data_IF_421381285120
#
_entry.id   IF_421381285120
#
_cell.length_a   1.000
_cell.length_b   1.000
_cell.length_c   1.000
_cell.angle_alpha   90.00
_cell.angle_beta   90.00
_cell.angle_gamma   90.00
#
_symmetry.space_group_name_H-M   'P 1'
#
loop_
_entity.id
_entity.type
_entity.pdbx_description
1 polymer ?
#
# COMPACT_ATOMS: atom_id res chain seq x y z
N UNK A 1 5.57 -6.89 -20.17
CA UNK A 1 5.79 -6.79 -18.63
C UNK A 1 6.67 -7.82 -18.46
N UNK A 2 7.43 -7.26 -17.53
CA UNK A 2 8.30 -8.22 -16.81
C UNK A 2 8.74 -7.99 -15.48
N UNK A 3 8.08 -8.92 -14.75
CA UNK A 3 7.66 -8.95 -13.06
C UNK A 3 8.72 -10.10 -13.07
N UNK A 4 9.95 -9.40 -12.19
CA UNK A 4 11.13 -11.06 -11.78
C UNK A 4 10.63 -11.39 -10.56
N UNK A 5 10.92 -12.76 -10.83
CA UNK A 5 10.94 -13.51 -9.27
C UNK A 5 11.89 -14.26 -8.60
N UNK A 6 12.00 -14.75 -8.00
CA UNK A 6 13.56 -15.51 -7.27
C UNK A 6 12.87 -16.96 -6.41
N UNK A 7 13.49 -17.66 -6.33
CA UNK A 7 13.31 -18.55 -5.21
C UNK A 7 13.46 -18.11 -3.78
N UNK A 8 12.68 -18.22 -3.06
CA UNK A 8 13.50 -18.17 -1.71
C UNK A 8 12.63 -19.36 -0.61
N UNK A 9 13.83 -19.73 0.34
CA UNK A 9 13.43 -20.68 1.23
C UNK A 9 12.80 -20.55 2.49
N UNK A 10 11.70 -20.75 3.13
CA UNK A 10 10.93 -20.68 4.01
C UNK A 10 11.51 -20.67 5.18
N UNK A 11 11.95 -20.10 6.18
CA UNK A 11 12.39 -20.22 7.28
C UNK A 11 11.47 -20.84 8.71
N UNK A 12 10.43 -21.10 8.26
CA UNK A 12 9.09 -21.70 9.06
C UNK A 12 8.88 -23.49 7.87
N UNK A 13 9.66 -24.52 8.62
CA UNK A 13 9.28 -26.17 8.31
C UNK A 13 7.75 -26.18 8.56
N UNK A 14 7.41 -27.06 7.43
CA UNK A 14 6.29 -27.63 7.40
C UNK A 14 6.46 -29.02 8.62
N UNK A 15 5.17 -29.01 8.29
CA UNK A 15 4.59 -30.98 8.93
C UNK A 15 5.54 -31.59 8.92
N UNK A 16 6.32 -31.84 7.92
CA UNK A 16 7.28 -32.57 8.14
C UNK A 16 8.47 -32.87 8.08
N UNK A 17 9.27 -31.46 8.43
CA UNK A 17 10.03 -30.81 9.27
C UNK A 17 10.90 -30.17 7.59
N UNK A 18 10.15 -30.05 6.64
CA UNK A 18 11.29 -29.79 5.36
C UNK A 18 10.52 -27.91 5.22
N UNK A 19 11.91 -26.84 4.65
CA UNK A 19 11.29 -25.96 4.63
C UNK A 19 11.62 -25.76 2.90
N UNK A 20 10.85 -25.27 2.76
CA UNK A 20 9.75 -24.83 1.53
C UNK A 20 10.15 -23.54 0.33
N UNK A 21 10.41 -23.97 -0.61
CA UNK A 21 10.85 -22.73 -1.62
C UNK A 21 9.54 -22.19 -2.28
N UNK A 22 9.36 -20.80 -2.09
CA UNK A 22 8.22 -19.88 -2.52
C UNK A 22 8.61 -19.15 -3.69
N UNK A 23 8.16 -18.29 -4.48
CA UNK A 23 8.39 -17.56 -5.51
C UNK A 23 8.78 -16.17 -4.44
N UNK A 24 9.43 -15.13 -4.91
CA UNK A 24 9.34 -13.84 -4.11
C UNK A 24 9.93 -12.66 -5.46
N UNK A 25 8.94 -12.22 -5.44
CA UNK A 25 9.38 -10.71 -5.99
C UNK A 25 10.68 -9.97 -5.90
N UNK A 26 11.62 -9.72 -6.71
CA UNK A 26 12.83 -9.27 -7.28
C UNK A 26 12.65 -7.77 -7.61
N UNK A 27 12.73 -6.95 -6.23
CA UNK A 27 12.78 -5.61 -6.77
C UNK A 27 14.29 -4.83 -7.37
N UNK A 28 13.90 -4.54 -8.60
CA UNK A 28 15.26 -4.30 -9.44
C UNK A 28 15.62 -2.71 -9.38
N UNK A 29 14.36 -2.04 -8.87
CA UNK A 29 14.85 -0.33 -8.54
C UNK A 29 13.68 0.41 -8.55
N UNK A 30 13.57 1.57 -8.06
CA UNK A 30 12.69 2.70 -7.45
C UNK A 30 12.62 3.71 -8.50
N UNK A 31 11.34 3.73 -9.16
CA UNK A 31 10.98 5.28 -10.34
C UNK A 31 10.31 5.95 -9.13
N UNK A 32 10.73 7.30 -9.11
CA UNK A 32 10.36 8.57 -7.98
C UNK A 32 9.47 9.45 -8.26
N UNK A 33 8.82 10.36 -7.59
CA UNK A 33 7.71 10.88 -8.75
C UNK A 33 7.75 11.60 -9.21
N UNK A 34 8.96 12.38 -9.27
CA UNK A 34 10.07 12.80 -10.68
C UNK A 34 9.56 12.69 -11.95
N UNK A 35 9.68 11.21 -11.93
CA UNK A 35 10.11 10.09 -12.98
C UNK A 35 8.38 10.29 -13.24
N UNK A 36 7.45 9.82 -12.61
CA UNK A 36 6.43 9.39 -12.56
C UNK A 36 5.58 10.92 -13.36
N UNK A 37 6.00 11.56 -12.79
CA UNK A 37 5.28 13.41 -13.40
C UNK A 37 5.66 13.27 -14.51
N UNK A 38 6.83 13.45 -15.05
CA UNK A 38 7.80 13.35 -16.35
C UNK A 38 6.95 12.03 -17.25
N UNK A 39 7.22 10.98 -17.14
CA UNK A 39 6.00 10.07 -18.00
C UNK A 39 4.76 10.71 -17.91
N UNK A 40 3.90 10.83 -17.33
CA UNK A 40 2.41 11.74 -17.11
C UNK A 40 2.01 12.63 -17.94
N UNK A 41 3.08 13.50 -17.91
CA UNK A 41 3.28 14.49 -18.54
C UNK A 41 3.21 14.11 -20.34
N UNK A 42 3.63 13.20 -20.79
CA UNK A 42 3.71 12.79 -22.16
C UNK A 42 2.56 12.25 -22.28
N UNK A 43 1.29 12.09 -21.84
CA UNK A 43 0.09 11.85 -21.62
C UNK A 43 -1.15 13.48 -21.78
N UNK A 44 -0.30 14.10 -21.72
CA UNK A 44 -1.82 15.29 -21.11
C UNK A 44 -1.01 16.60 -21.41
N UNK A 45 -1.38 17.71 -21.29
CA UNK A 45 -1.09 18.78 -21.58
C UNK A 45 -0.07 19.67 -20.52
N UNK A 46 -0.50 19.07 -19.39
CA UNK A 46 0.50 19.46 -18.33
C UNK A 46 1.99 19.18 -18.39
N UNK A 47 2.81 20.17 -17.55
CA UNK A 47 3.98 20.10 -17.69
C UNK A 47 4.81 19.22 -16.44
N UNK A 48 5.64 18.65 -17.00
CA UNK A 48 5.95 17.58 -15.37
C UNK A 48 6.11 18.85 -13.79
N UNK A 49 6.51 19.54 -13.95
CA UNK A 49 6.11 20.48 -12.85
C UNK A 49 5.54 20.52 -12.18
N UNK A 50 3.59 21.09 -13.22
CA UNK A 50 2.51 20.81 -12.89
C UNK A 50 1.65 19.28 -12.69
N UNK A 51 2.31 18.59 -13.52
CA UNK A 51 2.45 17.37 -12.85
C UNK A 51 2.57 16.57 -11.49
N UNK A 52 3.44 17.12 -11.04
CA UNK A 52 4.62 16.92 -9.96
C UNK A 52 3.53 17.93 -8.72
N UNK A 53 3.12 18.85 -8.66
CA UNK A 53 2.80 19.62 -7.89
C UNK A 53 1.19 19.19 -7.59
N UNK A 54 1.06 18.65 -8.62
CA UNK A 54 -0.85 17.78 -8.58
C UNK A 54 -1.03 16.49 -7.84
N UNK A 55 0.20 15.73 -8.26
CA UNK A 55 0.94 14.52 -7.32
C UNK A 55 1.42 15.01 -5.67
N UNK A 56 1.87 16.26 -5.75
CA UNK A 56 2.17 16.57 -4.11
C UNK A 56 0.68 16.66 -3.31
N UNK A 57 -0.17 17.44 -4.33
CA UNK A 57 -1.49 17.66 -3.60
C UNK A 57 -2.62 16.51 -3.30
N UNK A 58 -2.09 16.08 -4.24
CA UNK A 58 -3.16 14.87 -4.11
C UNK A 58 -2.43 13.91 -2.83
N UNK A 59 -1.41 13.68 -2.42
CA UNK A 59 -0.66 13.13 -1.19
C UNK A 59 -1.31 14.09 0.02
N UNK A 60 -1.46 14.99 -0.33
CA UNK A 60 -2.00 16.23 1.21
C UNK A 60 -3.29 15.81 0.89
N UNK A 61 -3.97 15.47 0.26
CA UNK A 61 -6.07 15.86 0.43
C UNK A 61 -5.72 14.28 0.49
N UNK A 62 -5.41 13.16 0.68
CA UNK A 62 -5.25 11.67 0.84
C UNK A 62 -5.03 11.68 2.18
N UNK A 63 -3.87 12.68 3.09
CA UNK A 63 -4.03 12.38 4.34
C UNK A 63 -4.87 12.92 5.17
N UNK A 64 -5.50 14.04 4.38
CA UNK A 64 -6.53 14.78 4.95
C UNK A 64 -7.78 14.03 5.43
N UNK A 65 -8.13 13.38 4.73
CA UNK A 65 -9.23 12.67 4.37
C UNK A 65 -8.75 11.52 4.99
N UNK A 66 -7.61 10.90 5.23
CA UNK A 66 -7.50 9.36 5.92
C UNK A 66 -7.44 9.28 7.38
N UNK A 67 -6.80 10.96 7.98
CA UNK A 67 -6.87 11.35 9.31
C UNK A 67 -8.28 11.76 9.71
N UNK A 68 -9.18 12.10 8.82
CA UNK A 68 -10.48 12.10 9.29
C UNK A 68 -11.12 11.08 9.09
N UNK A 69 -10.83 9.38 9.23
CA UNK A 69 -11.29 8.42 9.33
C UNK A 69 -12.10 8.40 7.87
N UNK A 70 -11.64 8.91 6.77
CA UNK A 70 -11.89 8.19 5.40
C UNK A 70 -11.29 7.15 4.90
N UNK A 71 -12.08 6.18 4.82
CA UNK A 71 -11.35 5.40 3.31
C UNK A 71 -11.05 6.35 1.99
N UNK A 72 -10.00 6.43 1.15
CA UNK A 72 -9.67 7.41 0.18
C UNK A 72 -9.79 6.26 -0.99
N UNK A 73 -10.68 6.10 -2.12
CA UNK A 73 -10.69 4.88 -3.33
C UNK A 73 -10.43 6.19 -4.31
N UNK A 74 -8.94 5.43 -5.36
CA UNK A 74 -8.50 6.32 -6.46
C UNK A 74 -8.93 4.42 -7.64
N UNK A 75 -9.93 5.08 -8.42
CA UNK A 75 -10.54 4.28 -9.49
C UNK A 75 -9.02 3.64 -10.39
N UNK A 76 -9.67 2.63 -10.24
CA UNK A 76 -8.52 1.54 -11.05
C UNK A 76 -7.25 1.46 -10.36
N UNK A 77 -7.74 1.66 -9.18
CA UNK A 77 -5.83 1.72 -8.52
C UNK A 77 -6.05 0.92 -7.15
N UNK A 78 -7.12 1.29 -5.93
CA UNK A 78 -7.55 0.74 -4.83
C UNK A 78 -8.02 1.43 -3.76
N UNK A 79 -8.33 1.15 -2.57
CA UNK A 79 -8.37 2.07 -1.62
C UNK A 79 -7.36 1.74 -0.09
N UNK A 80 -7.39 3.14 -0.18
CA UNK A 80 -6.45 3.72 1.08
C UNK A 80 -7.53 3.99 2.30
N UNK A 81 -6.73 3.12 4.09
CA UNK A 81 -7.48 3.26 4.99
C UNK A 81 -6.68 3.49 6.27
N UNK A 82 -6.64 3.90 7.20
CA UNK A 82 -5.95 4.01 8.38
C UNK A 82 -6.53 2.94 9.12
N UNK A 83 -5.42 1.98 9.43
CA UNK A 83 -5.82 0.73 10.34
C UNK A 83 -4.96 1.16 11.61
N UNK A 84 -5.86 0.36 12.90
CA UNK A 84 -4.67 0.20 13.93
C UNK A 84 -4.66 -1.25 14.83
N UNK A 85 -2.91 -1.00 14.59
CA UNK A 85 -2.07 -2.68 14.84
C UNK A 85 -1.94 -2.70 16.03
N UNK A 86 -2.33 -3.24 17.40
CA UNK A 86 -2.22 -3.05 18.90
C UNK A 86 -0.89 -3.11 18.82
N UNK A 87 -0.18 -2.64 19.91
CA UNK A 87 0.87 -2.15 20.41
C UNK A 87 1.17 -3.29 21.43
N UNK A 88 0.25 -3.89 22.27
CA UNK A 88 0.39 -5.15 22.95
C UNK A 88 -0.83 -5.99 23.56
N UNK A 89 -1.41 -5.54 24.80
CA UNK A 89 -2.52 -6.51 25.13
C UNK A 89 -3.58 -6.09 25.04
N UNK A 90 -4.74 -6.02 24.81
CA UNK A 90 -5.80 -5.51 25.01
C UNK A 90 -6.26 -5.01 26.62
N UNK A 91 -7.57 -4.39 26.34
CA UNK A 91 -7.76 -3.71 28.13
C UNK A 91 -9.07 -4.73 28.32
N UNK A 92 -9.48 -4.78 29.88
CA UNK A 92 -10.21 -5.01 30.25
C UNK A 92 -11.66 -4.99 30.14
N UNK A 93 -11.58 -3.79 30.16
CA UNK A 93 -13.17 -2.81 29.59
C UNK A 93 -13.22 -1.99 28.32
N UNK A 94 -14.44 -1.35 28.11
CA UNK A 94 -14.39 -0.81 27.01
C UNK A 94 -14.15 0.33 26.81
N UNK A 95 -14.20 0.76 28.15
CA UNK A 95 -13.91 2.34 28.46
C UNK A 95 -12.55 2.63 28.82
N UNK A 96 -11.80 1.60 28.78
CA UNK A 96 -10.06 1.59 29.35
C UNK A 96 -9.57 1.63 27.50
N UNK A 97 -10.28 1.27 26.65
CA UNK A 97 -9.52 1.39 25.26
C UNK A 97 -9.21 2.92 24.86
N UNK A 98 -7.96 2.95 24.84
CA UNK A 98 -7.48 4.35 24.32
C UNK A 98 -6.53 4.15 23.04
N UNK A 99 -6.38 5.40 21.75
CA UNK A 99 -5.43 5.52 20.56
C UNK A 99 -3.84 5.29 20.99
N UNK A 100 -3.51 5.32 22.34
CA UNK A 100 -2.42 5.23 22.24
C UNK A 100 -2.22 3.77 22.83
N UNK A 101 -2.89 2.44 22.69
CA UNK A 101 -2.42 1.40 22.52
C UNK A 101 -2.27 0.90 21.35
N UNK A 102 -2.09 1.73 20.13
CA UNK A 102 -2.24 1.11 18.91
C UNK A 102 -1.40 1.89 18.05
N UNK A 103 -0.78 1.24 16.96
CA UNK A 103 0.07 2.06 15.92
C UNK A 103 -0.91 2.27 14.77
N UNK A 104 -0.51 3.40 13.99
CA UNK A 104 -1.39 3.77 12.78
C UNK A 104 -0.17 3.12 11.72
N UNK A 105 -1.41 2.23 10.77
CA UNK A 105 -0.41 2.23 9.65
C UNK A 105 -1.66 2.57 8.31
N UNK A 106 -1.29 3.12 7.01
CA UNK A 106 -2.06 2.89 5.81
C UNK A 106 -2.26 2.03 5.43
N UNK A 107 -3.23 1.11 5.05
CA UNK A 107 -3.69 -0.49 4.57
C UNK A 107 -3.93 0.04 3.36
N UNK A 108 -3.31 -0.51 2.33
CA UNK A 108 -4.04 -0.36 0.77
C UNK A 108 -4.69 -1.50 0.23
N UNK A 109 -5.69 -1.36 -0.25
CA UNK A 109 -6.23 -2.99 -0.63
C UNK A 109 -6.85 -3.03 -2.25
N UNK A 110 -5.90 -3.56 -3.24
CA UNK A 110 -5.97 -3.53 -4.62
C UNK A 110 -7.27 -3.44 -5.13
N UNK A 111 -7.47 -2.50 -6.36
CA UNK A 111 -9.20 -2.71 -6.60
C UNK A 111 -8.83 -3.40 -7.28
N UNK A 112 -10.18 -4.33 -7.06
CA UNK A 112 -10.62 -5.86 -7.46
C UNK A 112 -11.46 -6.02 -8.80
N UNK A 113 -10.42 -7.01 -9.71
CA UNK A 113 -10.69 -7.01 -10.75
C UNK A 113 -11.62 -8.34 -10.97
N UNK A 114 -12.55 -8.43 -11.57
CA UNK A 114 -13.05 -9.59 -11.50
C UNK A 114 -13.19 -10.41 -13.22
N UNK A 115 -12.16 -10.50 -13.27
CA UNK A 115 -12.56 -11.65 -14.70
C UNK A 115 -11.80 -12.94 -14.64
N UNK A 116 -12.33 -13.22 -14.74
CA UNK A 116 -11.71 -13.89 -14.38
C UNK A 116 -11.71 -14.74 -14.29
N UNK A 117 -11.86 -14.76 -14.31
CA UNK A 117 -11.84 -15.33 -13.40
C UNK A 117 -11.95 -16.14 -13.68
N UNK A 118 -11.72 -15.27 -13.49
CA UNK A 118 -12.33 -15.56 -12.85
C UNK A 118 -12.15 -15.63 -12.70
#
# INVERSE_FOLDING_TARGET
MALLFKPYQSTVKDKFGDKLFYPRVQIVGNVSTKQIAKEIAEYCSLTPGDVKNTIDNLVRVMATHLQNSNSVTLDGFGTFRIVMKANGKGVATQEDVTSGQARLKVHFQQAFTRHSNG
#
